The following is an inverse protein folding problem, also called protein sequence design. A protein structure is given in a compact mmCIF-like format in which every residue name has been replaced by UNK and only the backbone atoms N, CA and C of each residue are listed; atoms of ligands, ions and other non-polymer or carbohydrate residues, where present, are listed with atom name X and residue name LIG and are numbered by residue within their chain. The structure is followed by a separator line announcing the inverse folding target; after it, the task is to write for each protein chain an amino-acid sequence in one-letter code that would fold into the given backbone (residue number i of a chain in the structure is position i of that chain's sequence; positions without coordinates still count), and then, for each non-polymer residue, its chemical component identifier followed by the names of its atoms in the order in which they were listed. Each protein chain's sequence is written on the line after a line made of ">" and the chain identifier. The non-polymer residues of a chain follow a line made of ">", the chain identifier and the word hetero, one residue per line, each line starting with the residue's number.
data_IF_183210329730
#
_entry.id   IF_183210329730
#
_cell.length_a   1.000
_cell.length_b   1.000
_cell.length_c   1.000
_cell.angle_alpha   90.00
_cell.angle_beta   90.00
_cell.angle_gamma   90.00
#
_symmetry.space_group_name_H-M   'P 1'
#
loop_
_entity.id
_entity.type
_entity.pdbx_description
1 polymer ?
#
# COMPACT_ATOMS: atom_id res chain seq x y z
N UNK A 1 4.66 10.38 -2.19
CA UNK A 1 4.18 9.64 -3.45
C UNK A 1 5.09 9.38 -4.31
N UNK A 2 5.55 8.15 -4.99
CA UNK A 2 6.31 7.80 -5.78
C UNK A 2 6.06 7.02 -6.95
N UNK A 3 6.94 7.36 -8.23
CA UNK A 3 6.49 6.58 -9.27
C UNK A 3 8.09 6.06 -9.74
N UNK A 4 7.79 4.81 -10.28
CA UNK A 4 9.07 3.97 -11.20
C UNK A 4 8.27 3.80 -11.91
N UNK A 5 9.17 3.86 -12.71
CA UNK A 5 9.07 3.47 -14.43
C UNK A 5 10.33 3.02 -14.82
N UNK A 6 9.73 1.29 -14.97
CA UNK A 6 10.83 0.28 -15.35
C UNK A 6 10.41 -0.40 -17.15
N UNK A 7 12.01 -0.13 -17.66
CA UNK A 7 12.04 -0.46 -19.32
C UNK A 7 12.45 -1.76 -18.99
N UNK A 8 12.43 -2.14 -20.55
CA UNK A 8 12.82 -3.66 -20.82
C UNK A 8 14.44 -3.45 -20.27
N UNK A 9 14.97 -4.27 -19.18
CA UNK A 9 16.58 -4.67 -18.64
C UNK A 9 17.17 -5.42 -19.91
N UNK A 10 16.92 -5.99 -20.84
CA UNK A 10 17.91 -6.46 -21.85
C UNK A 10 18.10 -5.75 -23.26
N UNK A 11 17.77 -4.32 -23.43
CA UNK A 11 17.23 -3.14 -24.16
C UNK A 11 18.17 -2.09 -23.79
N UNK A 12 18.27 -2.14 -21.85
CA UNK A 12 18.52 -0.69 -21.52
C UNK A 12 19.57 -1.00 -20.34
N UNK A 13 19.88 -1.99 -20.13
CA UNK A 13 20.72 -2.44 -19.24
C UNK A 13 20.18 -2.17 -17.45
N UNK A 14 21.59 -2.56 -16.53
CA UNK A 14 21.18 -2.43 -15.49
C UNK A 14 21.05 -1.34 -14.60
N UNK A 15 21.63 -0.08 -15.49
CA UNK A 15 22.13 1.51 -15.21
C UNK A 15 20.39 1.86 -15.71
N UNK A 16 20.00 1.70 -17.19
CA UNK A 16 18.97 3.26 -17.72
C UNK A 16 17.71 2.35 -17.41
N UNK A 17 17.22 1.20 -17.51
CA UNK A 17 16.37 0.82 -17.28
C UNK A 17 15.13 0.37 -16.34
N UNK A 18 15.69 1.30 -15.01
CA UNK A 18 14.79 1.75 -14.23
C UNK A 18 15.08 3.33 -13.88
N UNK A 19 13.82 4.00 -13.78
CA UNK A 19 13.36 5.47 -13.09
C UNK A 19 12.71 5.40 -11.86
N UNK A 20 13.26 5.71 -10.98
CA UNK A 20 12.46 5.84 -10.08
C UNK A 20 12.68 7.69 -9.74
N UNK A 21 11.28 8.08 -9.18
CA UNK A 21 10.92 9.47 -8.46
C UNK A 21 9.80 9.33 -7.57
N UNK A 22 10.70 10.02 -6.29
CA UNK A 22 10.07 9.99 -5.04
C UNK A 22 9.83 11.71 -4.67
N UNK A 23 8.65 11.73 -4.05
CA UNK A 23 8.24 13.34 -3.72
C UNK A 23 8.83 13.62 -2.30
N UNK A 24 9.64 14.88 -2.38
CA UNK A 24 9.87 15.26 -1.23
C UNK A 24 9.44 16.54 -0.69
N UNK A 25 9.31 17.13 0.64
CA UNK A 25 9.02 18.46 0.99
C UNK A 25 9.45 19.16 0.58
N UNK A 26 10.61 19.59 -0.19
CA UNK A 26 11.19 20.14 -1.18
C UNK A 26 10.88 20.33 -2.52
N UNK A 27 9.79 19.20 -3.21
CA UNK A 27 9.54 18.96 -4.59
C UNK A 27 8.46 19.66 -4.84
N UNK A 28 8.29 20.88 -5.96
CA UNK A 28 7.36 21.03 -6.39
C UNK A 28 6.42 20.83 -7.00
N UNK A 29 5.14 21.34 -7.14
CA UNK A 29 3.96 20.37 -7.60
C UNK A 29 4.17 20.44 -8.61
N UNK A 30 3.63 18.94 -9.88
CA UNK A 30 3.85 18.81 -11.13
C UNK A 30 2.83 17.77 -10.90
N UNK A 31 2.45 17.98 -12.59
CA UNK A 31 1.08 17.55 -13.52
C UNK A 31 1.69 16.82 -14.39
N UNK A 32 2.79 16.40 -14.68
CA UNK A 32 3.57 15.48 -15.54
C UNK A 32 5.19 14.89 -15.40
N UNK A 33 5.37 13.90 -15.69
CA UNK A 33 6.80 13.49 -15.78
C UNK A 33 6.96 13.12 -17.23
N UNK A 34 8.45 13.53 -17.70
CA UNK A 34 8.87 12.71 -18.77
C UNK A 34 10.17 12.49 -18.92
N UNK A 35 10.15 10.65 -19.11
CA UNK A 35 11.56 10.36 -19.45
C UNK A 35 11.57 9.81 -20.97
N UNK A 36 12.82 10.35 -20.75
CA UNK A 36 13.86 9.82 -22.30
C UNK A 36 14.95 9.02 -22.53
N UNK A 37 14.78 8.29 -23.53
CA UNK A 37 15.39 6.82 -23.64
C UNK A 37 16.01 7.27 -25.06
N UNK A 38 17.17 6.10 -25.92
CA UNK A 38 17.29 6.15 -27.04
C UNK A 38 17.29 4.58 -27.27
N UNK A 39 16.22 4.83 -28.81
CA UNK A 39 15.95 3.15 -28.81
C UNK A 39 15.20 3.26 -30.33
N UNK A 40 15.04 2.34 -30.98
CA UNK A 40 15.18 2.05 -32.31
C UNK A 40 13.78 0.76 -32.41
N UNK A 41 13.50 0.41 -31.30
CA UNK A 41 12.68 -0.94 -31.40
C UNK A 41 12.09 -0.80 -30.15
N UNK A 42 10.36 -1.84 -30.55
CA UNK A 42 9.54 -1.14 -29.52
C UNK A 42 10.00 -1.43 -28.13
N UNK A 43 9.37 -1.03 -27.25
CA UNK A 43 9.96 -1.45 -25.36
C UNK A 43 8.79 -1.83 -24.89
N UNK A 44 8.67 -2.75 -23.85
CA UNK A 44 8.00 -3.02 -22.47
C UNK A 44 7.95 -1.86 -21.74
N UNK A 45 7.03 -1.45 -21.05
CA UNK A 45 7.32 -0.71 -19.85
C UNK A 45 6.37 -0.86 -19.24
N UNK A 46 7.03 -1.03 -17.55
CA UNK A 46 5.98 -1.38 -16.43
C UNK A 46 6.14 0.23 -15.61
N UNK A 47 5.02 0.76 -15.41
CA UNK A 47 4.57 1.99 -14.48
C UNK A 47 4.29 1.22 -13.27
N UNK A 48 4.67 1.38 -12.27
CA UNK A 48 4.48 1.53 -10.87
C UNK A 48 3.95 2.77 -9.79
N UNK A 49 3.00 2.95 -9.63
CA UNK A 49 2.80 4.26 -8.90
C UNK A 49 2.45 4.42 -7.38
N UNK A 50 2.99 4.56 -6.65
CA UNK A 50 2.75 4.30 -4.99
C UNK A 50 2.23 5.57 -4.66
N UNK A 51 0.62 5.39 -4.14
CA UNK A 51 -0.29 6.60 -3.61
C UNK A 51 0.24 6.84 -2.46
N UNK A 52 -0.08 8.22 -1.92
CA UNK A 52 0.70 9.08 -0.51
C UNK A 52 -0.48 9.01 -0.02
N UNK A 53 -1.31 8.35 0.82
CA UNK A 53 -2.87 8.98 0.95
C UNK A 53 -2.00 9.13 2.92
N UNK A 54 -2.72 10.02 3.54
CA UNK A 54 -2.59 10.81 4.42
C UNK A 54 -3.82 10.70 4.88
N UNK A 55 -4.18 9.65 6.37
CA UNK A 55 -2.90 8.86 6.38
C UNK A 55 -2.66 7.60 5.83
N UNK A 56 -1.50 7.01 6.25
CA UNK A 56 -0.82 6.05 4.73
C UNK A 56 -2.00 4.92 5.35
N UNK A 57 -2.16 4.40 4.45
CA UNK A 57 -3.03 3.17 3.92
C UNK A 57 -1.89 2.01 3.93
N UNK A 58 -2.10 0.84 4.00
CA UNK A 58 -1.50 -0.68 4.26
C UNK A 58 -2.75 -1.27 4.22
N UNK A 59 -1.72 -3.01 3.75
CA UNK A 59 -2.23 -4.20 2.97
C UNK A 59 -2.15 -4.93 4.65
N UNK A 60 -3.07 -5.97 4.91
CA UNK A 60 -2.10 -7.05 6.23
C UNK A 60 -2.63 -8.17 5.04
N UNK A 61 -1.60 -8.86 5.80
CA UNK A 61 -1.39 -10.43 6.05
C UNK A 61 -3.14 -11.07 5.28
N UNK A 62 -2.91 -12.30 4.54
CA UNK A 62 -4.04 -12.66 4.13
C UNK A 62 -5.11 -13.14 4.78
N UNK A 63 -4.46 -13.87 6.12
CA UNK A 63 -5.16 -14.97 7.17
C UNK A 63 -5.83 -13.30 8.25
N UNK A 64 -4.80 -12.75 8.58
CA UNK A 64 -5.40 -11.20 9.30
C UNK A 64 -6.69 -9.94 8.74
N UNK A 65 -6.47 -9.88 7.08
CA UNK A 65 -7.41 -9.37 6.33
C UNK A 65 -8.81 -10.26 6.11
N UNK A 66 -8.41 -11.39 6.03
CA UNK A 66 -9.73 -12.35 6.21
C UNK A 66 -10.57 -12.08 7.60
N UNK A 67 -9.80 -12.45 8.79
CA UNK A 67 -10.33 -12.42 10.38
C UNK A 67 -10.67 -10.92 10.70
N UNK A 68 -10.32 -9.69 10.08
CA UNK A 68 -10.70 -8.76 10.38
C UNK A 68 -12.31 -8.21 9.38
N UNK A 69 -12.02 -8.33 7.79
CA UNK A 69 -12.98 -8.14 6.79
C UNK A 69 -12.35 -6.79 6.34
N UNK A 70 -10.69 -6.51 6.43
CA UNK A 70 -10.03 -5.55 6.19
C UNK A 70 -9.21 -5.95 4.80
N UNK A 71 -9.42 -5.48 3.82
CA UNK A 71 -8.05 -5.50 3.12
C UNK A 71 -7.28 -4.95 2.96
N UNK A 72 -7.56 -3.57 3.11
CA UNK A 72 -6.91 -1.94 3.14
C UNK A 72 -7.14 -1.47 3.75
N UNK A 73 -6.53 -0.76 5.09
CA UNK A 73 -7.26 0.73 5.76
C UNK A 73 -5.67 1.42 6.62
N UNK A 74 -6.04 1.81 7.07
CA UNK A 74 -5.19 3.17 8.49
C UNK A 74 -4.61 1.67 9.44
N UNK A 75 -3.55 2.18 9.92
CA UNK A 75 -2.98 1.68 11.33
C UNK A 75 -4.02 1.68 12.42
N UNK A 76 -4.86 3.03 11.94
CA UNK A 76 -5.63 3.16 12.97
C UNK A 76 -6.85 2.00 13.33
N UNK A 77 -7.54 2.18 11.98
CA UNK A 77 -8.80 1.21 11.36
C UNK A 77 -8.36 -0.15 12.00
N UNK A 78 -7.22 -0.84 11.36
CA UNK A 78 -6.59 -2.04 11.55
C UNK A 78 -7.08 -2.34 12.79
N UNK A 79 -5.88 -1.55 14.25
CA UNK A 79 -5.62 -1.56 15.76
C UNK A 79 -7.11 -1.85 16.26
N UNK A 80 -8.05 -0.84 15.62
CA UNK A 80 -9.75 -0.66 16.29
C UNK A 80 -10.39 -2.07 15.77
N UNK A 81 -10.02 -2.06 14.57
CA UNK A 81 -10.79 -3.76 13.99
C UNK A 81 -10.66 -5.07 15.04
N UNK A 82 -9.69 -5.21 15.42
CA UNK A 82 -8.76 -6.01 16.07
C UNK A 82 -9.07 -6.07 17.49
N UNK A 83 -9.05 -5.26 17.79
CA UNK A 83 -9.78 -4.89 19.24
C UNK A 83 -11.12 -4.98 19.41
N UNK A 84 -11.97 -4.93 18.76
CA UNK A 84 -13.59 -5.34 18.44
C UNK A 84 -13.65 -6.61 18.33
N UNK A 85 -12.54 -7.21 17.12
CA UNK A 85 -12.24 -8.78 17.52
C UNK A 85 -12.37 -9.06 18.60
N UNK A 86 -11.52 -8.72 19.63
CA UNK A 86 -10.93 -9.25 20.88
C UNK A 86 -12.07 -9.20 21.78
N UNK A 87 -12.56 -7.98 22.05
CA UNK A 87 -13.90 -7.61 23.16
C UNK A 87 -14.77 -8.56 22.62
N UNK A 88 -15.32 -8.69 20.91
CA UNK A 88 -16.57 -9.55 20.81
C UNK A 88 -16.69 -10.73 21.10
N UNK A 89 -15.33 -11.60 21.52
CA UNK A 89 -14.87 -13.21 21.34
C UNK A 89 -14.23 -13.19 22.65
N UNK A 90 -14.57 -12.05 23.61
CA UNK A 90 -14.16 -12.20 25.28
C UNK A 90 -13.09 -12.64 25.12
N UNK A 91 -11.92 -12.33 24.24
CA UNK A 91 -10.26 -12.98 24.60
C UNK A 91 -9.65 -11.90 25.67
N UNK A 92 -9.94 -11.17 26.51
CA UNK A 92 -8.99 -10.47 27.29
C UNK A 92 -9.26 -11.45 28.95
N UNK A 93 -8.19 -11.67 29.47
CA UNK A 93 -7.98 -12.24 30.65
C UNK A 93 -9.03 -11.73 31.41
N UNK A 94 -9.75 -12.35 32.37
CA UNK A 94 -10.42 -12.08 33.38
C UNK A 94 -10.07 -11.30 34.74
N UNK A 95 -8.99 -11.84 34.88
CA UNK A 95 -7.77 -12.08 36.45
C UNK A 95 -6.57 -11.20 36.02
N UNK A 96 -5.59 -11.23 34.92
CA UNK A 96 -4.93 -10.70 34.41
C UNK A 96 -5.00 -9.85 33.26
N UNK A 97 -5.84 -8.45 33.01
CA UNK A 97 -6.27 -8.18 31.97
C UNK A 97 -5.11 -7.35 31.41
N UNK A 98 -3.85 -7.85 31.85
CA UNK A 98 -2.98 -6.57 30.47
C UNK A 98 -2.94 -8.44 29.57
N UNK A 99 -3.21 -9.25 29.33
CA UNK A 99 -3.69 -10.12 28.25
C UNK A 99 -4.47 -10.84 27.90
N UNK A 100 -4.27 -11.13 26.49
CA UNK A 100 -4.96 -11.45 25.66
C UNK A 100 -4.88 -13.20 25.54
N UNK A 101 -5.94 -13.80 25.42
CA UNK A 101 -5.75 -15.36 25.18
C UNK A 101 -6.66 -15.58 24.22
N UNK A 102 -5.51 -15.80 22.96
CA UNK A 102 -5.77 -16.35 21.35
C UNK A 102 -6.51 -17.33 21.19
N UNK A 103 -7.37 -17.51 20.53
CA UNK A 103 -8.45 -18.30 20.11
C UNK A 103 -7.54 -19.04 18.66
N UNK A 104 -8.47 -19.87 18.28
CA UNK A 104 -7.83 -20.89 17.01
C UNK A 104 -7.40 -19.86 15.66
N UNK A 105 -8.41 -18.53 15.67
CA UNK A 105 -7.84 -18.12 14.53
C UNK A 105 -6.27 -17.12 14.73
N UNK A 106 -6.84 -16.54 16.22
CA UNK A 106 -5.58 -15.64 16.37
C UNK A 106 -4.49 -16.31 16.73
N UNK A 107 -4.38 -17.59 17.22
CA UNK A 107 -3.31 -18.26 17.47
C UNK A 107 -2.84 -19.09 15.88
N UNK A 108 -3.35 -18.84 15.22
CA UNK A 108 -2.91 -19.06 13.04
C UNK A 108 -2.42 -18.44 12.93
N UNK A 109 -2.23 -17.05 13.13
CA UNK A 109 -1.81 -15.96 13.43
C UNK A 109 -0.35 -15.19 13.69
N UNK A 110 -0.60 -14.94 14.89
CA UNK A 110 0.21 -14.49 16.08
C UNK A 110 1.44 -15.48 16.66
N UNK A 111 0.89 -17.40 16.41
CA UNK A 111 1.63 -18.17 16.69
C UNK A 111 2.09 -18.13 17.88
N UNK A 112 0.92 -17.82 18.67
CA UNK A 112 1.19 -17.68 20.11
C UNK A 112 -0.10 -18.11 20.82
N UNK A 113 -0.33 -18.64 21.87
CA UNK A 113 -1.68 -18.97 22.78
C UNK A 113 -1.64 -17.73 23.39
N UNK A 114 -1.27 -17.09 23.93
CA UNK A 114 -1.24 -15.68 24.75
C UNK A 114 -0.42 -14.58 24.30
N UNK A 115 -0.83 -13.54 24.28
CA UNK A 115 -0.31 -12.20 24.23
C UNK A 115 -0.55 -11.62 24.97
N UNK A 116 0.42 -9.93 25.58
CA UNK A 116 0.35 -9.09 26.14
C UNK A 116 -0.08 -7.72 25.51
N UNK A 117 -0.71 -7.24 26.10
CA UNK A 117 -1.33 -5.93 25.37
C UNK A 117 -0.18 -5.04 25.11
N UNK A 118 0.88 -4.80 25.67
CA UNK A 118 2.25 -4.04 24.76
C UNK A 118 2.95 -4.63 24.11
N UNK A 119 3.08 -6.18 24.01
CA UNK A 119 3.32 -6.62 23.08
C UNK A 119 2.77 -7.04 21.56
N UNK A 120 1.07 -6.76 21.07
CA UNK A 120 0.11 -6.92 20.34
C UNK A 120 0.83 -5.71 19.13
N UNK A 121 0.64 -4.89 19.82
CA UNK A 121 1.74 -3.13 18.32
C UNK A 121 2.38 -3.84 17.36
N UNK A 122 3.17 -4.80 18.38
CA UNK A 122 4.76 -5.08 17.65
C UNK A 122 4.94 -6.60 16.60
N UNK A 123 3.69 -6.97 17.24
CA UNK A 123 3.11 -8.03 16.53
C UNK A 123 2.52 -8.04 15.66
N UNK A 124 1.64 -7.37 15.31
CA UNK A 124 0.80 -6.60 14.36
C UNK A 124 1.14 -5.20 13.04
N UNK A 125 2.42 -5.01 13.37
CA UNK A 125 3.51 -4.73 12.44
C UNK A 125 3.78 -5.46 11.86
N UNK A 126 4.19 -6.61 12.16
CA UNK A 126 4.55 -7.59 10.89
C UNK A 126 3.39 -8.23 9.70
N UNK A 127 2.49 -7.76 10.12
CA UNK A 127 1.37 -8.30 9.67
C UNK A 127 0.64 -7.12 8.93
N UNK A 128 1.31 -5.81 8.65
CA UNK A 128 0.81 -4.61 7.90
C UNK A 128 1.95 -4.44 6.80
N UNK A 129 1.18 -4.24 5.88
CA UNK A 129 2.59 -4.37 4.30
C UNK A 129 2.05 -3.28 3.90
N UNK A 130 3.13 -2.47 3.49
CA UNK A 130 3.00 -1.36 2.17
C UNK A 130 1.57 -1.69 1.58
N UNK A 131 1.04 -0.66 0.78
CA UNK A 131 -0.42 -0.87 -0.02
C UNK A 131 0.57 -1.45 -0.98
N UNK A 132 -0.20 -1.51 -2.32
CA UNK A 132 0.43 -2.48 -3.47
C UNK A 132 0.53 -1.03 -4.91
N UNK A 133 1.47 -0.88 -4.93
CA UNK A 133 1.25 0.37 -6.36
C UNK A 133 0.37 -0.39 -7.39
N UNK A 134 -0.18 0.84 -7.58
CA UNK A 134 -1.06 0.47 -9.38
C UNK A 134 -0.06 0.45 -10.35
N UNK A 135 0.10 -0.64 -10.85
CA UNK A 135 0.62 -0.80 -12.09
C UNK A 135 0.19 -1.16 -13.40
N UNK A 136 0.46 -0.42 -14.03
CA UNK A 136 0.36 0.02 -15.86
C UNK A 136 1.40 -0.67 -16.43
N UNK A 137 1.11 -1.42 -17.58
CA UNK A 137 2.15 -2.67 -18.35
C UNK A 137 1.45 -1.73 -19.70
N UNK A 138 2.55 -1.14 -20.23
CA UNK A 138 2.38 -0.53 -21.37
C UNK A 138 3.92 -1.08 -22.33
N UNK A 139 3.61 -0.48 -23.52
CA UNK A 139 3.92 -1.02 -24.79
C UNK A 139 4.31 0.25 -25.63
N UNK A 140 5.61 0.92 -25.50
CA UNK A 140 6.08 1.86 -26.43
C UNK A 140 6.54 1.37 -28.18
N UNK A 141 5.58 1.91 -28.83
CA UNK A 141 5.76 1.70 -30.49
C UNK A 141 6.06 2.73 -31.17
N UNK A 142 7.27 2.62 -31.98
CA UNK A 142 7.46 3.31 -33.22
C UNK A 142 6.78 3.99 -33.70
N UNK A 143 5.95 2.73 -34.77
CA UNK A 143 5.13 2.66 -35.77
C UNK A 143 4.42 3.56 -35.80
N UNK A 144 4.19 4.80 -37.30
CA UNK A 144 3.96 5.75 -37.81
C UNK A 144 1.86 5.99 -37.04
N UNK A 145 1.90 4.68 -37.71
CA UNK A 145 -0.06 4.97 -37.34
C UNK A 145 -0.64 4.47 -36.01
N UNK A 146 0.03 4.54 -34.88
CA UNK A 146 -0.44 3.65 -33.74
C UNK A 146 -0.73 5.13 -32.90
N UNK A 147 -1.82 5.28 -32.08
CA UNK A 147 -2.21 6.66 -30.88
C UNK A 147 -1.31 6.49 -30.09
N UNK A 148 -0.46 7.39 -29.90
CA UNK A 148 0.96 7.69 -29.00
C UNK A 148 0.28 8.06 -27.41
N UNK A 149 -0.52 7.85 -27.21
CA UNK A 149 -1.27 7.61 -25.79
C UNK A 149 -2.14 6.48 -25.66
N UNK A 150 -2.37 6.19 -24.44
CA UNK A 150 -3.10 4.96 -23.31
C UNK A 150 -3.50 5.93 -22.47
N UNK A 151 -4.76 6.21 -22.27
CA UNK A 151 -5.97 6.37 -21.26
C UNK A 151 -6.04 5.39 -20.22
N UNK A 152 -5.72 5.73 -18.96
CA UNK A 152 -5.99 4.44 -17.97
C UNK A 152 -7.04 4.96 -16.73
N UNK A 153 -8.35 4.54 -16.55
CA UNK A 153 -9.12 5.01 -15.30
C UNK A 153 -9.05 4.22 -14.31
N UNK A 154 -8.57 4.82 -12.96
CA UNK A 154 -8.17 4.14 -11.98
C UNK A 154 -9.18 4.97 -10.81
N UNK A 155 -9.70 4.26 -9.99
CA UNK A 155 -10.21 4.36 -8.67
C UNK A 155 -9.10 4.73 -7.71
N UNK A 156 -9.52 5.89 -7.54
CA UNK A 156 -8.28 6.10 -5.84
C UNK A 156 -9.22 6.60 -4.76
N UNK A 157 -9.29 6.24 -3.90
CA UNK A 157 -10.12 6.84 -2.25
C UNK A 157 -9.37 7.82 -2.15
N UNK A 158 -10.28 8.95 -1.94
CA UNK A 158 -9.52 10.09 -1.45
C UNK A 158 -9.79 10.36 -0.19
N UNK A 159 -9.10 11.09 0.83
CA UNK A 159 -9.83 11.55 1.90
C UNK A 159 -10.81 12.42 1.70
N UNK A 160 -12.01 12.80 1.98
CA UNK A 160 -13.12 13.99 2.07
C UNK A 160 -11.76 15.16 2.87
N UNK A 161 -11.36 16.04 2.10
CA UNK A 161 -11.48 16.94 2.03
C UNK A 161 -12.32 18.20 3.35
N UNK A 162 -13.45 17.25 3.29
CA UNK A 162 -14.27 18.41 4.02
C UNK A 162 -14.26 18.48 4.98
N UNK A 163 -13.49 17.23 5.92
CA UNK A 163 -13.55 16.62 7.17
C UNK A 163 -11.68 17.26 7.66
N UNK A 164 -11.14 17.75 6.71
CA UNK A 164 -9.85 18.93 7.30
C UNK A 164 -10.60 20.02 6.85
N UNK A 165 -11.27 20.38 6.45
CA UNK A 165 -11.71 21.63 6.51
C UNK A 165 -12.61 22.34 7.97
N UNK A 166 -13.25 21.13 8.36
CA UNK A 166 -13.92 20.97 9.66
C UNK A 166 -13.03 21.11 11.16
N UNK A 167 -11.67 20.60 10.71
CA UNK A 167 -11.12 20.61 11.76
C UNK A 167 -10.09 21.91 12.07
N UNK A 168 -10.51 23.31 10.91
CA UNK A 168 -10.00 24.70 11.37
C UNK A 168 -11.16 25.55 11.88
N UNK A 169 -12.03 25.11 12.49
CA UNK A 169 -13.32 26.12 12.70
C UNK A 169 -13.10 25.39 14.24
#
# INVERSE_FOLDING_TARGET
>A
RSLVIELDKDLYGPDNHLVEWHRTNATAETDGFQVRRLGDQNVKCTILMILDHSPPQYRLDARLARLLSINNGTRQTIIQALWQYIKTHKLQDPEEREFIHCDAQLQSIFECTRIRFPDLPGKLNKLILPSEPIIINHTICLGADQKKHACYDIDVEVDDQVRDSMRTF
#
